data_IF_257013298341
#
_entry.id   IF_257013298341
#
_cell.length_a   1.000
_cell.length_b   1.000
_cell.length_c   1.000
_cell.angle_alpha   90.00
_cell.angle_beta   90.00
_cell.angle_gamma   90.00
#
_symmetry.space_group_name_H-M   'P 1'
#
loop_
_entity.id
_entity.type
_entity.pdbx_description
1 polymer ?
#
# COMPACT_ATOMS: atom_id res chain seq x y z
N UNK A 1 -6.14 -34.15 -6.15
CA UNK A 1 -4.75 -33.81 -6.14
C UNK A 1 -4.05 -32.49 -6.40
N UNK A 2 -5.07 -32.19 -8.02
CA UNK A 2 -5.19 -30.81 -8.46
C UNK A 2 -5.54 -29.65 -7.68
N UNK A 3 -6.46 -30.04 -6.89
CA UNK A 3 -6.82 -28.27 -6.15
C UNK A 3 -6.01 -27.84 -5.19
N UNK A 4 -5.16 -28.19 -4.51
CA UNK A 4 -4.15 -27.68 -3.71
C UNK A 4 -3.23 -26.90 -4.33
N UNK A 5 -2.51 -27.79 -5.89
CA UNK A 5 -2.03 -26.48 -6.57
C UNK A 5 -2.42 -25.54 -7.09
N UNK A 6 -3.23 -25.60 -7.50
CA UNK A 6 -4.26 -24.02 -8.01
C UNK A 6 -4.16 -22.96 -6.74
N UNK A 7 -4.57 -23.04 -5.53
CA UNK A 7 -4.16 -22.69 -4.22
C UNK A 7 -3.27 -22.43 -3.83
N UNK A 8 -2.38 -23.00 -4.18
CA UNK A 8 -0.69 -22.58 -3.71
C UNK A 8 -0.49 -21.43 -4.82
N UNK A 9 -0.81 -21.27 -6.14
CA UNK A 9 -0.97 -20.60 -6.61
C UNK A 9 -1.14 -19.25 -6.47
N UNK A 10 -2.80 -19.36 -6.10
CA UNK A 10 -3.07 -18.19 -5.63
C UNK A 10 -2.62 -17.17 -4.47
N UNK A 11 -2.19 -18.47 -3.37
CA UNK A 11 -1.45 -17.97 -2.28
C UNK A 11 -0.36 -17.04 -2.75
N UNK A 12 -0.03 -17.50 -3.21
CA UNK A 12 1.40 -17.40 -3.96
C UNK A 12 1.80 -15.28 -4.34
N UNK A 13 0.61 -15.48 -5.61
CA UNK A 13 -0.14 -14.63 -5.85
C UNK A 13 -0.14 -13.57 -4.62
N UNK A 14 -1.18 -13.92 -4.26
CA UNK A 14 -1.39 -13.03 -3.09
C UNK A 14 -0.62 -12.09 -2.37
N UNK A 15 0.58 -13.49 -1.69
CA UNK A 15 2.28 -13.03 -1.06
C UNK A 15 2.65 -12.13 -1.42
N UNK A 16 2.86 -12.44 -2.91
CA UNK A 16 3.76 -11.42 -3.59
C UNK A 16 2.96 -10.06 -4.15
N UNK A 17 1.89 -9.68 -3.90
CA UNK A 17 0.67 -8.97 -4.35
C UNK A 17 1.47 -7.69 -2.78
N UNK A 18 1.13 -8.62 -1.50
CA UNK A 18 1.35 -7.94 -0.41
C UNK A 18 2.76 -7.44 -0.34
N UNK A 19 3.62 -8.15 -0.79
CA UNK A 19 5.31 -7.56 -0.57
C UNK A 19 5.28 -6.26 -1.86
N UNK A 20 4.85 -6.72 -2.42
CA UNK A 20 5.14 -5.45 -3.60
C UNK A 20 4.30 -4.07 -2.94
N UNK A 21 2.91 -4.19 -2.28
CA UNK A 21 2.90 -3.43 -1.78
C UNK A 21 3.20 -2.44 -1.14
N UNK A 22 3.46 -2.83 0.16
CA UNK A 22 4.80 -2.69 1.08
C UNK A 22 6.02 -1.62 0.61
N UNK A 23 6.59 -2.78 0.39
CA UNK A 23 8.06 -2.23 -0.62
C UNK A 23 7.66 -1.13 -1.58
N UNK A 24 6.22 -0.80 -2.61
CA UNK A 24 6.10 0.46 -2.68
C UNK A 24 5.77 1.39 -1.96
N UNK A 25 5.15 1.04 -0.87
CA UNK A 25 4.86 2.25 0.38
C UNK A 25 6.02 2.60 0.59
N UNK A 26 7.06 1.63 0.95
CA UNK A 26 8.25 2.37 1.62
C UNK A 26 9.26 2.86 0.95
N UNK A 27 9.64 2.63 -0.42
CA UNK A 27 10.09 3.51 -1.29
C UNK A 27 9.94 4.36 -2.14
N UNK A 28 8.71 4.96 -1.75
CA UNK A 28 8.07 6.13 -2.74
C UNK A 28 8.29 7.48 -1.03
N UNK A 29 7.77 6.58 0.12
CA UNK A 29 7.89 7.51 1.39
C UNK A 29 9.32 7.49 1.59
N UNK A 30 10.14 7.16 1.98
CA UNK A 30 11.70 7.35 1.59
C UNK A 30 12.50 8.31 0.66
N UNK A 31 11.65 8.13 -1.25
CA UNK A 31 12.21 9.08 -1.61
C UNK A 31 11.57 10.29 -1.35
N UNK A 32 10.00 10.57 -0.62
CA UNK A 32 10.02 11.61 -0.35
C UNK A 32 10.52 12.60 0.91
N UNK A 33 11.00 11.54 1.46
CA UNK A 33 11.65 11.91 2.90
C UNK A 33 13.11 12.62 2.16
N UNK A 34 13.82 12.19 1.42
CA UNK A 34 15.00 12.53 0.97
C UNK A 34 14.68 14.05 0.07
N UNK A 35 14.09 13.76 -0.67
CA UNK A 35 13.67 15.37 -1.65
C UNK A 35 13.30 16.17 -0.63
N UNK A 36 12.56 16.53 0.60
CA UNK A 36 12.11 17.10 1.28
C UNK A 36 13.76 17.38 1.81
N UNK A 37 13.93 16.43 2.75
CA UNK A 37 15.47 16.74 3.19
C UNK A 37 16.52 17.64 2.35
N UNK A 38 16.65 17.23 1.08
CA UNK A 38 17.40 17.87 -0.01
C UNK A 38 16.70 19.37 0.00
N UNK A 39 15.72 19.60 -0.15
CA UNK A 39 14.83 21.11 -0.67
C UNK A 39 15.28 21.80 0.81
N UNK A 40 15.16 21.10 2.13
CA UNK A 40 15.74 21.95 3.46
C UNK A 40 17.05 21.86 3.56
N UNK A 41 17.87 21.11 3.11
CA UNK A 41 19.58 21.07 2.85
C UNK A 41 19.58 21.93 2.29
N UNK A 42 19.05 22.58 0.86
CA UNK A 42 19.01 23.79 0.35
C UNK A 42 18.90 25.10 0.50
N UNK A 43 17.45 25.12 1.11
CA UNK A 43 17.35 26.07 1.15
C UNK A 43 17.40 27.24 2.54
N UNK A 44 18.93 26.69 3.45
CA UNK A 44 19.21 27.30 4.65
C UNK A 44 20.78 28.25 3.68
N UNK A 45 20.95 29.44 4.04
CA UNK A 45 20.46 30.22 4.66
C UNK A 45 19.93 31.24 4.04
N UNK A 46 19.00 31.82 3.09
CA UNK A 46 18.32 32.90 2.32
C UNK A 46 16.73 32.85 2.87
N UNK A 47 16.56 33.46 4.17
CA UNK A 47 15.38 33.35 4.63
C UNK A 47 14.39 32.64 5.95
N UNK A 48 14.09 32.50 6.63
CA UNK A 48 13.56 32.32 7.79
C UNK A 48 12.95 30.62 7.70
N UNK A 49 14.45 30.02 8.11
CA UNK A 49 14.17 28.39 7.67
C UNK A 49 12.60 27.82 8.45
N UNK A 50 11.66 27.29 7.50
CA UNK A 50 10.45 26.34 7.78
C UNK A 50 10.78 25.75 8.53
N UNK A 51 10.16 24.95 9.39
CA UNK A 51 10.74 24.11 9.88
C UNK A 51 10.40 22.54 9.01
N UNK A 52 11.39 21.85 9.20
CA UNK A 52 10.81 20.66 8.21
C UNK A 52 9.90 19.48 8.56
N UNK A 53 9.11 19.79 8.76
CA UNK A 53 8.11 18.54 9.45
C UNK A 53 8.00 17.65 8.53
N UNK A 54 9.19 16.49 9.32
CA UNK A 54 9.33 15.29 8.98
C UNK A 54 7.99 14.61 9.04
N UNK A 55 7.31 14.32 8.17
CA UNK A 55 5.73 13.63 7.59
C UNK A 55 5.32 12.52 8.65
N UNK A 56 5.76 12.57 10.14
CA UNK A 56 5.13 11.63 11.06
C UNK A 56 3.50 11.03 10.73
N UNK A 57 2.78 12.36 10.33
CA UNK A 57 1.03 11.84 10.64
C UNK A 57 0.59 11.49 9.07
N UNK A 58 1.17 11.80 8.08
CA UNK A 58 1.01 11.36 6.49
C UNK A 58 1.39 9.96 6.27
N UNK A 59 2.69 9.31 7.86
CA UNK A 59 3.20 8.70 7.91
C UNK A 59 1.57 7.25 8.28
N UNK A 60 0.98 7.85 9.27
CA UNK A 60 -0.14 6.98 10.26
C UNK A 60 -0.96 6.29 9.13
N UNK A 61 -1.64 7.78 8.19
CA UNK A 61 -3.03 7.20 7.85
C UNK A 61 -2.33 6.62 6.48
N UNK A 62 -1.90 7.22 5.75
CA UNK A 62 -0.75 5.93 4.78
C UNK A 62 -0.29 4.65 4.70
N UNK A 63 0.34 4.25 6.58
CA UNK A 63 0.79 3.13 6.66
C UNK A 63 -0.13 2.54 7.23
N UNK A 64 -1.35 3.19 7.92
CA UNK A 64 -2.96 2.53 8.30
C UNK A 64 -3.23 1.82 7.14
N UNK A 65 -3.64 2.60 5.95
CA UNK A 65 -4.63 1.71 4.68
C UNK A 65 -3.55 1.03 4.33
N UNK A 66 -2.46 0.67 3.73
CA UNK A 66 -1.44 -0.16 3.62
C UNK A 66 -1.67 -1.56 4.12
N UNK A 67 -1.60 -1.30 5.93
CA UNK A 67 -1.82 -2.45 6.55
C UNK A 67 -3.64 -3.26 6.31
N UNK A 68 -4.20 -2.04 6.44
CA UNK A 68 -5.84 -2.58 6.05
C UNK A 68 -5.78 -3.59 4.76
N UNK A 69 -5.09 -3.23 3.94
CA UNK A 69 -5.03 -4.31 2.74
C UNK A 69 -4.42 -4.96 2.78
N UNK A 70 -3.14 -5.07 3.56
CA UNK A 70 -2.26 -6.51 4.14
C UNK A 70 -2.95 -7.41 4.71
N UNK A 71 -3.82 -6.62 5.90
CA UNK A 71 -4.85 -7.40 6.63
C UNK A 71 -5.71 -8.66 5.78
N UNK A 72 -6.65 -7.70 4.91
CA UNK A 72 -7.14 -8.61 3.87
C UNK A 72 -7.01 -9.86 3.40
N UNK A 73 -5.58 -9.10 2.89
CA UNK A 73 -4.96 -10.12 1.84
C UNK A 73 -4.04 -11.56 2.71
N UNK A 74 -3.99 -11.34 4.06
CA UNK A 74 -3.51 -12.41 5.16
C UNK A 74 -4.87 -13.44 5.62
N UNK A 75 -5.91 -12.28 5.57
CA UNK A 75 -7.22 -13.22 5.90
C UNK A 75 -7.90 -14.26 4.97
N UNK A 76 -7.73 -13.41 3.63
CA UNK A 76 -7.59 -14.34 2.39
C UNK A 76 -6.98 -15.65 2.47
N UNK A 77 -5.76 -15.63 2.77
CA UNK A 77 -4.52 -16.57 2.36
C UNK A 77 -5.04 -17.54 3.53
N UNK A 78 -5.29 -16.97 4.57
CA UNK A 78 -5.87 -18.13 5.79
C UNK A 78 -7.16 -19.11 5.45
N UNK A 79 -8.20 -18.56 4.69
CA UNK A 79 -9.47 -18.96 4.31
C UNK A 79 -9.18 -19.46 3.33
N UNK A 80 -8.45 -19.75 2.44
CA UNK A 80 -8.53 -20.15 1.13
C UNK A 80 -8.12 -21.87 1.41
N UNK A 81 -7.01 -22.31 2.77
CA UNK A 81 -6.80 -23.59 3.29
C UNK A 81 -8.38 -24.20 3.48
N UNK A 82 -8.97 -23.84 4.09
CA UNK A 82 -10.16 -24.09 4.23
C UNK A 82 -11.15 -24.71 3.03
N UNK A 83 -11.25 -23.32 2.35
CA UNK A 83 -11.96 -24.09 1.44
C UNK A 83 -12.45 -24.35 0.16
N UNK A 84 -13.67 -24.72 -0.24
CA UNK A 84 -13.43 -25.39 -1.69
C UNK A 84 -13.25 -24.76 -3.28
N UNK A 85 -12.93 -25.26 -4.50
CA UNK A 85 -12.31 -24.29 -5.44
C UNK A 85 -13.27 -23.27 -5.68
N UNK A 86 -14.83 -23.40 -5.48
CA UNK A 86 -15.41 -22.15 -5.79
C UNK A 86 -15.65 -21.00 -5.34
N UNK A 87 -15.85 -21.16 -3.96
CA UNK A 87 -15.85 -20.96 -2.89
C UNK A 87 -14.09 -19.99 -2.91
N UNK A 88 -13.13 -20.51 -3.05
CA UNK A 88 -11.59 -20.02 -3.30
C UNK A 88 -11.29 -19.24 -3.98
N UNK A 89 -12.16 -19.25 -5.18
CA UNK A 89 -11.73 -18.74 -6.71
C UNK A 89 -12.50 -16.99 -6.69
N UNK A 90 -13.96 -17.49 -5.64
CA UNK A 90 -14.73 -15.93 -5.50
C UNK A 90 -13.96 -15.29 -4.98
N UNK A 91 -13.65 -15.87 -3.45
CA UNK A 91 -12.73 -15.28 -2.55
C UNK A 91 -11.29 -14.50 -2.83
N UNK A 92 -10.78 -15.19 -3.86
CA UNK A 92 -9.49 -14.78 -4.75
C UNK A 92 -9.59 -13.36 -5.42
N UNK A 93 -10.86 -13.55 -6.08
CA UNK A 93 -11.37 -12.71 -7.31
C UNK A 93 -11.67 -11.17 -6.09
N UNK A 94 -12.76 -11.57 -5.16
CA UNK A 94 -13.09 -10.21 -4.22
C UNK A 94 -12.05 -9.87 -3.67
N UNK A 95 -11.05 -10.32 -3.20
CA UNK A 95 -9.61 -9.89 -2.74
C UNK A 95 -8.68 -8.82 -3.69
N UNK A 96 -8.85 -9.71 -4.97
CA UNK A 96 -8.30 -8.89 -6.18
C UNK A 96 -8.68 -7.47 -6.40
N UNK A 97 -10.37 -7.36 -6.12
CA UNK A 97 -11.34 -6.29 -6.37
C UNK A 97 -10.78 -5.35 -5.45
N UNK A 98 -10.61 -5.68 -4.19
CA UNK A 98 -10.93 -4.94 -2.85
C UNK A 98 -9.35 -3.90 -3.02
N UNK A 99 -8.20 -5.04 -3.13
CA UNK A 99 -6.86 -4.18 -3.18
C UNK A 99 -7.35 -3.41 -4.33
N UNK A 100 -8.08 -3.37 -5.67
CA UNK A 100 -7.90 -2.59 -6.75
C UNK A 100 -8.65 -1.11 -6.21
N UNK A 101 -9.92 -1.43 -5.66
CA UNK A 101 -10.38 -0.52 -5.05
C UNK A 101 -9.50 0.97 -4.17
N UNK A 102 -9.12 0.27 -3.14
CA UNK A 102 -8.53 0.34 -2.19
C UNK A 102 -7.04 1.46 -2.96
N UNK A 103 -6.57 0.95 -3.84
CA UNK A 103 -5.53 1.39 -4.61
C UNK A 103 -5.58 2.50 -5.56
N UNK A 104 -7.18 2.60 -6.30
CA UNK A 104 -7.70 3.48 -6.64
C UNK A 104 -8.23 4.77 -6.09
N UNK A 105 -8.81 5.18 -5.17
CA UNK A 105 -9.17 5.76 -4.07
C UNK A 105 -7.70 5.94 -3.20
N UNK A 106 -7.04 5.58 -3.06
CA UNK A 106 -5.14 6.20 -2.71
C UNK A 106 -4.95 7.01 -3.55
N UNK A 107 -4.64 6.74 -5.12
CA UNK A 107 -4.44 8.06 -6.35
C UNK A 107 -4.92 9.52 -6.15
N UNK A 108 -6.86 8.66 -5.59
CA UNK A 108 -7.63 9.96 -6.09
C UNK A 108 -7.28 10.77 -5.09
N UNK A 109 -7.31 10.45 -3.28
CA UNK A 109 -6.61 11.47 -2.16
C UNK A 109 -5.80 11.70 -2.47
N UNK A 110 -4.60 10.92 -3.17
CA UNK A 110 -3.28 11.87 -3.21
C UNK A 110 -3.22 13.09 -4.49
N UNK A 111 -4.23 13.00 -5.26
CA UNK A 111 -4.26 13.79 -6.44
C UNK A 111 -5.03 15.42 -5.93
N UNK A 112 -6.11 15.25 -4.81
CA UNK A 112 -6.61 16.11 -4.10
C UNK A 112 -5.64 16.69 -3.54
N UNK A 113 -4.93 16.42 -2.70
CA UNK A 113 -4.22 17.08 -1.92
C UNK A 113 -2.70 18.06 -2.62
N UNK A 114 -2.48 17.13 -3.83
CA UNK A 114 -1.09 18.29 -4.35
C UNK A 114 -2.09 19.08 -5.06
N UNK A 115 -3.90 19.32 -5.21
CA UNK A 115 -4.31 20.53 -5.97
C UNK A 115 -4.70 21.61 -4.55
N UNK A 116 -3.92 21.02 -3.23
CA UNK A 116 -4.46 22.19 -1.94
C UNK A 116 -3.46 23.02 -1.85
N UNK A 117 -1.91 22.40 -2.35
CA UNK A 117 -0.75 22.97 -1.98
C UNK A 117 -0.05 23.73 -3.34
N UNK A 118 -0.48 24.04 -4.42
CA UNK A 118 -0.29 25.19 -5.39
C UNK A 118 -1.17 26.01 -5.32
#
# INVERSE_FOLDING_TARGET
MYQTRRQEVWKDSLRAMKKAIESTYQLRTSVTEQERFLDAWRSTPKKQAQPVEFCGYRRNEGWRRIRDITDIIDETIGELDSCDTKTATSLYLQTLRDVALFSKWSKVLESFVRKKSG
#
